data_IF_778309390326
#
_entry.id   IF_778309390326
#
_cell.length_a   1.000
_cell.length_b   1.000
_cell.length_c   1.000
_cell.angle_alpha   90.00
_cell.angle_beta   90.00
_cell.angle_gamma   90.00
#
_symmetry.space_group_name_H-M   'P 1'
#
loop_
_entity.id
_entity.type
_entity.pdbx_description
1 polymer ?
#
# COMPACT_ATOMS: atom_id res chain seq x y z
N UNK A 1 -24.29 -1.86 -41.18
CA UNK A 1 -22.52 -2.57 -40.59
C UNK A 1 -22.33 -1.17 -39.50
N UNK A 2 -22.48 0.01 -39.99
CA UNK A 2 -21.70 1.17 -39.07
C UNK A 2 -21.97 1.24 -37.42
N UNK A 3 -23.68 0.88 -37.30
CA UNK A 3 -23.55 1.02 -35.78
C UNK A 3 -22.84 0.01 -35.13
N UNK A 4 -22.83 -1.47 -35.23
CA UNK A 4 -22.34 -2.02 -34.65
C UNK A 4 -20.92 -1.74 -34.34
N UNK A 5 -20.00 -1.11 -35.26
CA UNK A 5 -18.54 -0.80 -34.85
C UNK A 5 -18.59 0.28 -34.17
N UNK A 6 -19.09 1.23 -34.42
CA UNK A 6 -19.22 2.36 -33.17
C UNK A 6 -19.83 2.06 -31.95
N UNK A 7 -20.67 1.10 -31.56
CA UNK A 7 -21.25 0.65 -30.21
C UNK A 7 -20.11 -0.22 -29.54
N UNK A 8 -19.38 -0.80 -30.41
CA UNK A 8 -18.17 -1.67 -30.29
C UNK A 8 -17.07 -0.93 -29.85
N UNK A 9 -16.14 0.43 -30.63
CA UNK A 9 -15.60 0.69 -30.23
C UNK A 9 -15.89 1.70 -28.80
N UNK A 10 -17.48 2.66 -28.61
CA UNK A 10 -17.47 3.06 -27.62
C UNK A 10 -17.14 1.93 -26.57
N UNK A 11 -17.62 0.58 -26.27
CA UNK A 11 -17.43 -0.10 -25.05
C UNK A 11 -16.11 -0.58 -24.93
N UNK A 12 -15.14 -0.63 -26.41
CA UNK A 12 -13.66 -0.68 -25.52
C UNK A 12 -13.02 0.75 -25.15
N UNK A 13 -13.19 2.09 -25.29
CA UNK A 13 -13.36 3.08 -24.91
C UNK A 13 -13.68 3.26 -23.28
N UNK A 14 -14.95 2.70 -23.02
CA UNK A 14 -15.14 2.99 -21.84
C UNK A 14 -14.13 1.87 -21.11
N UNK A 15 -14.08 0.69 -21.41
CA UNK A 15 -13.76 -0.18 -20.86
C UNK A 15 -12.17 -0.25 -20.47
N UNK A 16 -11.38 0.14 -21.13
CA UNK A 16 -10.04 0.94 -21.48
C UNK A 16 -9.86 2.03 -19.81
N UNK A 17 -10.75 2.66 -20.18
CA UNK A 17 -11.10 4.18 -19.45
C UNK A 17 -11.22 3.53 -17.72
N UNK A 18 -11.78 2.17 -17.93
CA UNK A 18 -12.35 2.19 -15.95
C UNK A 18 -11.47 0.77 -15.97
N UNK A 19 -10.47 0.22 -16.21
CA UNK A 19 -9.73 -1.26 -16.20
C UNK A 19 -8.28 0.15 -15.81
N UNK A 20 -7.63 0.89 -16.24
CA UNK A 20 -6.82 1.86 -16.70
C UNK A 20 -6.78 2.39 -15.08
N UNK A 21 -7.40 3.02 -14.37
CA UNK A 21 -7.23 3.80 -13.09
C UNK A 21 -6.92 2.47 -12.17
N UNK A 22 -8.02 1.49 -12.25
CA UNK A 22 -7.56 -0.01 -10.97
C UNK A 22 -6.00 -0.20 -11.32
N UNK A 23 -5.63 -0.26 -12.36
CA UNK A 23 -4.20 -0.98 -12.43
C UNK A 23 -3.12 0.50 -11.49
N UNK A 24 -3.21 1.70 -12.09
CA UNK A 24 -2.55 2.97 -11.77
C UNK A 24 -2.53 2.74 -10.52
N UNK A 25 -3.11 2.24 -9.47
CA UNK A 25 -2.88 2.23 -7.38
C UNK A 25 -2.31 1.01 -7.32
N UNK A 26 -2.43 -0.01 -8.28
CA UNK A 26 -1.70 -0.63 -7.92
C UNK A 26 -0.22 -1.36 -8.34
N UNK A 27 0.35 -0.31 -9.38
CA UNK A 27 2.17 -0.20 -9.87
C UNK A 27 2.91 -0.53 -8.68
N UNK A 28 3.96 -0.68 -8.70
CA UNK A 28 5.18 -0.67 -8.11
C UNK A 28 5.67 0.88 -7.36
N UNK A 29 5.60 1.79 -9.06
CA UNK A 29 5.04 3.38 -9.25
C UNK A 29 4.34 4.03 -7.91
N UNK A 30 3.59 3.35 -7.96
CA UNK A 30 2.15 3.91 -6.86
C UNK A 30 2.90 3.23 -5.09
N UNK A 31 3.43 2.51 -5.07
CA UNK A 31 3.81 2.48 -3.88
C UNK A 31 5.18 2.89 -3.35
N UNK A 32 5.73 2.84 -4.13
CA UNK A 32 6.93 3.64 -4.27
C UNK A 32 6.72 5.36 -3.94
N UNK A 33 6.05 6.00 -4.84
CA UNK A 33 5.68 7.78 -4.96
C UNK A 33 4.69 7.71 -3.87
N UNK A 34 4.23 6.85 -3.14
CA UNK A 34 3.13 7.29 -2.07
C UNK A 34 4.32 7.04 -0.85
N UNK A 35 5.33 6.10 -0.84
CA UNK A 35 6.28 6.05 0.97
C UNK A 35 7.41 7.42 0.32
N UNK A 36 7.73 7.47 -1.00
CA UNK A 36 8.75 8.46 -1.18
C UNK A 36 8.07 10.59 -0.66
N UNK A 37 6.89 10.66 -1.15
CA UNK A 37 6.28 11.24 -0.85
C UNK A 37 6.38 11.56 0.79
N UNK A 38 5.38 10.61 1.40
CA UNK A 38 5.28 10.93 2.93
C UNK A 38 7.15 10.86 3.49
N UNK A 39 8.03 10.17 3.16
CA UNK A 39 9.28 10.05 3.79
C UNK A 39 10.26 11.59 3.56
N UNK A 40 9.48 12.29 2.00
CA UNK A 40 10.74 13.94 1.76
C UNK A 40 9.10 15.07 2.66
N UNK A 41 8.50 14.77 2.69
CA UNK A 41 7.82 15.61 3.84
C UNK A 41 8.03 15.50 5.21
N UNK A 42 8.85 14.93 5.62
CA UNK A 42 9.39 15.19 6.92
C UNK A 42 11.20 15.87 6.33
N UNK A 43 10.55 16.78 6.96
CA UNK A 43 11.73 18.33 6.98
C UNK A 43 12.80 17.89 8.16
N UNK A 44 14.03 17.91 8.12
CA UNK A 44 15.37 18.07 8.92
C UNK A 44 15.59 16.61 9.13
N UNK A 45 15.30 15.39 8.70
CA UNK A 45 15.27 14.00 8.75
C UNK A 45 15.41 14.03 7.45
N UNK A 46 17.02 13.56 7.00
CA UNK A 46 17.48 13.24 5.45
C UNK A 46 17.50 11.65 5.54
N UNK A 47 15.83 11.85 5.15
CA UNK A 47 15.28 10.02 4.75
C UNK A 47 15.36 9.72 3.31
N UNK A 48 16.39 8.82 3.11
CA UNK A 48 16.71 8.81 1.84
C UNK A 48 15.39 8.00 1.10
N UNK A 49 15.01 8.15 -0.54
CA UNK A 49 14.09 7.82 -0.90
C UNK A 49 13.72 6.06 -1.34
N UNK A 50 13.05 5.11 -1.11
CA UNK A 50 13.27 3.91 -0.97
C UNK A 50 13.40 3.45 -2.74
N UNK A 51 13.51 2.37 -2.74
CA UNK A 51 13.75 2.02 -4.38
C UNK A 51 13.15 0.47 -4.31
N UNK A 52 12.98 0.60 -5.14
CA UNK A 52 12.03 -1.48 -5.13
C UNK A 52 12.82 -2.23 -5.16
N UNK A 53 12.77 -3.49 -4.31
CA UNK A 53 13.55 -4.87 -4.05
C UNK A 53 12.62 -6.21 -4.90
N UNK A 54 13.27 -6.52 -6.05
CA UNK A 54 12.40 -7.86 -6.30
C UNK A 54 12.64 -8.74 -5.32
N UNK A 55 13.91 -9.33 -4.90
CA UNK A 55 13.99 -9.90 -3.83
C UNK A 55 12.94 -10.06 -2.68
N UNK A 56 12.55 -9.29 -2.21
CA UNK A 56 11.74 -8.47 -1.41
C UNK A 56 10.13 -8.73 -1.42
N UNK A 57 10.14 -8.62 -3.02
CA UNK A 57 8.89 -9.03 -3.64
C UNK A 57 8.74 -10.55 -3.63
N UNK A 58 9.83 -11.21 -4.03
CA UNK A 58 9.46 -12.65 -4.14
C UNK A 58 9.00 -12.74 -2.67
N UNK A 59 10.18 -12.98 -1.21
CA UNK A 59 9.69 -13.22 -0.33
C UNK A 59 8.21 -12.61 0.22
N UNK A 60 8.06 -11.44 0.16
CA UNK A 60 6.65 -11.50 0.26
C UNK A 60 5.75 -11.74 -0.35
N UNK A 61 5.71 -12.00 -1.70
CA UNK A 61 4.52 -12.80 -2.28
C UNK A 61 4.35 -14.21 -1.73
N UNK A 62 5.84 -14.65 -1.61
CA UNK A 62 5.86 -16.45 -0.84
C UNK A 62 4.99 -16.31 0.56
N UNK A 63 4.97 -15.78 1.38
CA UNK A 63 4.38 -15.07 2.55
C UNK A 63 2.89 -14.99 2.58
N UNK A 64 2.51 -14.00 1.73
CA UNK A 64 1.34 -13.62 1.41
C UNK A 64 0.35 -15.32 0.92
N UNK A 65 0.81 -15.45 -0.20
CA UNK A 65 0.68 -16.88 -0.95
C UNK A 65 0.59 -18.10 0.27
N UNK A 66 1.44 -17.86 1.44
CA UNK A 66 1.19 -19.45 2.64
C UNK A 66 -0.26 -18.87 3.45
N UNK A 67 -0.88 -17.71 3.37
CA UNK A 67 -1.82 -17.16 4.54
C UNK A 67 -2.85 -16.83 3.49
N UNK A 68 -3.14 -16.81 2.16
CA UNK A 68 -3.86 -16.59 1.62
C UNK A 68 -5.20 -17.94 1.15
N UNK A 69 -6.26 -17.65 0.94
CA UNK A 69 -7.13 -19.03 1.73
C UNK A 69 -7.49 -19.75 2.64
N UNK A 70 -7.01 -18.81 3.37
CA UNK A 70 -7.83 -19.25 5.31
C UNK A 70 -8.85 -18.23 5.30
N UNK A 71 -10.42 -19.04 5.71
CA UNK A 71 -11.60 -17.92 6.64
C UNK A 71 -10.86 -16.83 6.84
N UNK A 72 -9.91 -16.69 8.08
CA UNK A 72 -9.29 -15.83 8.89
C UNK A 72 -7.90 -15.52 8.60
N UNK A 73 -7.45 -14.33 7.57
CA UNK A 73 -6.19 -14.42 6.93
C UNK A 73 -5.34 -14.12 8.74
N UNK A 74 -4.47 -15.09 9.38
CA UNK A 74 -3.44 -14.94 9.96
C UNK A 74 -2.14 -14.38 9.53
N UNK A 75 -2.15 -12.86 9.54
CA UNK A 75 -0.41 -12.94 9.19
C UNK A 75 0.27 -12.18 10.61
N UNK A 76 0.96 -12.70 10.63
CA UNK A 76 2.41 -12.92 11.71
C UNK A 76 3.36 -11.61 11.61
N UNK A 77 2.30 -10.48 12.65
CA UNK A 77 2.30 -9.04 12.61
C UNK A 77 3.73 -8.94 13.33
N UNK A 78 4.59 -10.46 13.99
CA UNK A 78 5.98 -9.76 14.42
C UNK A 78 6.75 -9.72 14.02
N UNK A 79 6.84 -9.74 12.81
CA UNK A 79 7.68 -9.97 11.54
C UNK A 79 7.80 -8.26 11.26
N UNK A 80 9.51 -8.27 12.01
CA UNK A 80 10.10 -6.53 11.72
C UNK A 80 10.16 -6.44 10.47
N UNK A 81 9.72 -5.31 9.96
CA UNK A 81 10.04 -4.33 8.47
C UNK A 81 8.97 -4.98 7.92
N UNK A 82 8.02 -5.64 8.18
CA UNK A 82 6.67 -5.86 7.26
C UNK A 82 5.50 -5.03 7.69
N UNK A 83 4.74 -4.48 6.79
CA UNK A 83 3.53 -3.41 7.27
C UNK A 83 2.50 -4.41 6.31
N UNK A 84 1.15 -4.58 7.21
CA UNK A 84 0.15 -5.55 6.22
C UNK A 84 -1.11 -4.32 6.91
N UNK A 85 -2.41 -4.44 5.71
CA UNK A 85 -3.11 -4.16 5.87
C UNK A 85 -4.01 -5.41 4.94
N UNK A 86 -5.01 -5.71 5.96
CA UNK A 86 -6.45 -6.56 5.51
C UNK A 86 -7.62 -5.36 5.99
N UNK A 87 -8.04 -5.68 4.20
CA UNK A 87 -9.81 -5.07 4.38
C UNK A 87 -10.58 -6.27 3.93
N UNK A 88 -11.60 -5.71 4.08
CA UNK A 88 -12.81 -6.62 3.76
C UNK A 88 -13.30 -6.43 2.24
N UNK A 89 -12.94 -4.99 2.11
CA UNK A 89 -13.98 -4.63 0.59
C UNK A 89 -12.35 -4.19 -0.41
N UNK A 90 -12.26 -4.39 -1.30
CA UNK A 90 -11.57 -3.79 -2.29
C UNK A 90 -10.24 -2.91 -2.12
N UNK A 91 -9.34 -3.13 -2.04
CA UNK A 91 -8.31 -2.58 -1.44
C UNK A 91 -6.82 -2.47 -2.29
N UNK A 92 -6.74 -1.11 -2.61
CA UNK A 92 -5.62 -0.71 -3.54
C UNK A 92 -4.15 -0.53 -2.74
N UNK A 93 -3.24 -0.78 -3.30
CA UNK A 93 -1.97 -0.58 -2.76
C UNK A 93 -1.88 1.09 -2.39
N UNK A 94 -2.39 1.58 -3.29
CA UNK A 94 -2.17 2.79 -3.06
C UNK A 94 -2.51 3.29 -1.40
N UNK A 95 -3.89 2.79 -1.07
CA UNK A 95 -4.54 3.07 -0.22
C UNK A 95 -4.16 2.19 0.89
N UNK A 96 -3.74 1.27 0.90
CA UNK A 96 -3.18 0.65 1.95
C UNK A 96 -1.65 1.36 2.43
N UNK A 97 -0.81 2.09 1.76
CA UNK A 97 0.00 2.99 1.93
C UNK A 97 -0.36 4.37 2.51
N UNK A 98 -1.23 4.86 2.01
CA UNK A 98 -2.17 6.04 2.76
C UNK A 98 -2.42 5.62 4.11
N UNK A 99 -3.20 4.42 4.48
CA UNK A 99 -3.75 4.37 5.82
C UNK A 99 -2.18 4.38 6.22
N UNK A 100 -1.47 3.42 5.96
CA UNK A 100 0.23 3.67 7.01
C UNK A 100 0.24 5.04 7.39
N UNK A 101 0.94 5.63 6.30
CA UNK A 101 1.51 7.22 6.46
C UNK A 101 0.11 8.30 7.58
N UNK A 102 -1.19 7.91 7.30
CA UNK A 102 -1.93 8.99 8.22
C UNK A 102 -1.93 8.09 9.99
N UNK A 103 -1.14 7.18 10.29
CA UNK A 103 -0.37 7.13 11.27
C UNK A 103 0.39 7.85 12.23
N UNK A 104 0.79 8.51 10.92
CA UNK A 104 2.04 10.05 11.40
C UNK A 104 1.37 10.71 12.38
N UNK A 105 0.12 10.79 12.30
CA UNK A 105 -0.21 11.91 13.94
C UNK A 105 -0.05 11.29 14.75
N UNK A 106 0.34 10.19 15.37
CA UNK A 106 0.71 9.18 16.09
C UNK A 106 1.91 9.49 16.46
N UNK A 107 2.65 9.73 15.43
CA UNK A 107 4.43 9.60 15.61
C UNK A 107 4.76 11.02 16.24
N UNK A 108 5.87 11.22 17.39
CA UNK A 108 6.16 12.46 17.35
C UNK A 108 7.88 12.26 17.04
N UNK A 109 8.06 13.25 16.42
CA UNK A 109 9.09 13.20 15.40
C UNK A 109 10.49 14.49 16.26
N UNK A 110 10.21 14.67 17.49
CA UNK A 110 11.30 15.16 18.55
C UNK A 110 11.78 14.06 19.29
N UNK A 111 11.31 13.43 19.85
CA UNK A 111 11.09 12.10 20.56
C UNK A 111 12.03 10.96 19.99
N UNK A 112 11.58 11.15 18.59
CA UNK A 112 11.88 9.82 17.43
C UNK A 112 10.84 8.42 18.20
N UNK A 113 9.80 9.05 18.68
CA UNK A 113 8.97 8.00 19.20
C UNK A 113 7.24 8.03 18.54
N UNK A 114 6.66 6.71 18.60
CA UNK A 114 5.43 6.47 18.93
C UNK A 114 4.44 7.59 20.42
N UNK A 115 3.97 8.08 19.58
CA UNK A 115 2.82 8.44 21.21
C UNK A 115 2.11 7.22 21.89
N UNK A 116 2.23 6.66 22.81
CA UNK A 116 2.07 5.43 23.02
C UNK A 116 -0.06 5.21 22.99
N UNK A 117 -0.31 4.83 22.53
CA UNK A 117 -1.66 4.28 22.51
C UNK A 117 -2.43 3.03 21.65
N UNK A 118 -2.20 3.58 20.47
CA UNK A 118 -2.74 3.33 19.15
C UNK A 118 -2.05 2.24 18.30
N UNK A 119 -2.26 1.26 18.76
CA UNK A 119 -1.80 0.26 17.53
C UNK A 119 -3.40 -0.60 16.61
N UNK A 120 -3.50 0.25 15.57
CA UNK A 120 -4.27 0.17 14.32
C UNK A 120 -4.62 -1.45 14.45
N UNK A 121 -5.60 -2.26 14.19
CA UNK A 121 -6.26 -3.56 14.20
C UNK A 121 -5.43 -3.37 12.62
N UNK A 122 -4.36 -4.44 12.82
CA UNK A 122 -3.19 -4.97 12.00
C UNK A 122 -1.73 -4.58 12.22
N UNK A 123 -1.50 -3.98 12.97
CA UNK A 123 0.22 -3.30 13.34
C UNK A 123 0.71 -3.69 14.49
N UNK A 124 1.99 -4.02 14.50
CA UNK A 124 2.64 -3.83 16.19
C UNK A 124 2.60 -2.23 16.45
N UNK A 125 2.59 -1.89 17.73
CA UNK A 125 2.85 -0.92 18.58
C UNK A 125 4.90 -0.83 17.83
N UNK A 126 4.91 0.81 17.61
CA UNK A 126 6.73 0.65 17.44
C UNK A 126 7.03 0.74 16.53
N UNK A 127 6.15 0.55 14.81
CA UNK A 127 6.90 -0.03 13.85
C UNK A 127 6.98 1.71 12.70
N UNK A 128 7.62 2.04 12.51
CA UNK A 128 7.72 3.62 11.68
C UNK A 128 7.21 3.47 10.57
N UNK A 129 6.01 4.79 10.62
CA UNK A 129 4.80 4.84 10.00
C UNK A 129 5.63 5.04 7.66
N UNK A 130 6.95 4.57 8.03
CA UNK A 130 7.13 5.11 6.58
C UNK A 130 8.72 4.22 6.26
#
# INVERSE_FOLDING_TARGET
MGLCKISVFLACVVGLALVLPSHAQNSIQDYLNAHNTARSAITGANIPALVWNTTLTTQVTAYINSVLGQCDINVDLSVSGLNVKVAQNVLTGLDAVNAWVSEQVYYNYATNSCNGGYSPPGNIPGQLPY
#
